data_IF_464269665857
#
_entry.id   IF_464269665857
#
_cell.length_a   1.000
_cell.length_b   1.000
_cell.length_c   1.000
_cell.angle_alpha   90.00
_cell.angle_beta   90.00
_cell.angle_gamma   90.00
#
_symmetry.space_group_name_H-M   'P 1'
#
loop_
_entity.id
_entity.type
_entity.pdbx_description
1 polymer ?
#
# COMPACT_ATOMS: atom_id res chain seq x y z
N UNK A 1 25.43 -24.91 -25.91
CA UNK A 1 24.41 -25.37 -24.65
C UNK A 1 23.71 -24.38 -25.13
N UNK A 2 22.09 -25.20 -25.66
CA UNK A 2 21.03 -24.40 -25.84
C UNK A 2 20.55 -23.81 -24.92
N UNK A 3 19.72 -22.77 -24.79
CA UNK A 3 18.44 -22.12 -23.60
C UNK A 3 17.69 -23.12 -23.60
N UNK A 4 17.40 -23.36 -22.31
CA UNK A 4 15.99 -23.84 -22.13
C UNK A 4 14.65 -23.09 -22.17
N UNK A 5 14.39 -23.23 -23.00
CA UNK A 5 12.96 -22.75 -23.50
C UNK A 5 11.54 -22.70 -22.04
N UNK A 6 11.64 -22.06 -21.39
CA UNK A 6 10.91 -21.58 -20.40
C UNK A 6 9.41 -22.11 -21.23
N UNK A 7 8.47 -23.11 -20.77
CA UNK A 7 7.59 -23.49 -21.24
C UNK A 7 6.17 -23.04 -20.42
N UNK A 8 5.59 -21.46 -21.08
CA UNK A 8 4.43 -20.47 -20.99
C UNK A 8 3.09 -21.33 -21.02
N UNK A 9 3.07 -22.47 -20.72
CA UNK A 9 2.07 -23.52 -20.53
C UNK A 9 1.74 -24.11 -19.46
N UNK A 10 2.84 -24.01 -18.44
CA UNK A 10 2.83 -24.10 -17.14
C UNK A 10 2.05 -23.35 -16.29
N UNK A 11 1.84 -22.26 -16.39
CA UNK A 11 1.36 -21.05 -15.34
C UNK A 11 -0.12 -21.14 -15.34
N UNK A 12 -0.63 -21.01 -16.74
CA UNK A 12 -2.92 -21.33 -16.96
C UNK A 12 -3.05 -22.25 -16.07
N UNK A 13 -2.58 -23.55 -16.51
CA UNK A 13 -3.04 -24.93 -15.40
C UNK A 13 -2.21 -24.49 -14.33
N UNK A 14 -1.52 -24.19 -13.38
CA UNK A 14 -1.35 -23.96 -11.87
C UNK A 14 -2.10 -22.78 -11.58
N UNK A 15 -2.54 -22.01 -11.90
CA UNK A 15 -3.57 -20.99 -11.52
C UNK A 15 -4.57 -21.48 -11.28
N UNK A 16 -5.33 -22.15 -12.78
CA UNK A 16 -6.44 -23.06 -12.21
C UNK A 16 -6.61 -24.34 -11.66
N UNK A 17 -5.66 -25.09 -11.25
CA UNK A 17 -5.81 -25.47 -9.89
C UNK A 17 -5.78 -24.93 -8.37
N UNK A 18 -5.10 -23.98 -8.37
CA UNK A 18 -4.79 -22.89 -6.98
C UNK A 18 -6.47 -22.65 -6.85
N UNK A 19 -7.12 -21.72 -8.09
CA UNK A 19 -8.20 -21.48 -7.73
C UNK A 19 -9.55 -22.38 -7.76
N UNK A 20 -9.30 -24.08 -7.90
CA UNK A 20 -9.62 -24.64 -7.42
C UNK A 20 -9.47 -25.49 -5.99
N UNK A 21 -8.30 -25.33 -5.44
CA UNK A 21 -8.46 -25.19 -4.19
C UNK A 21 -8.54 -24.20 -3.03
N UNK A 22 -8.49 -22.99 -3.67
CA UNK A 22 -9.31 -22.29 -2.96
C UNK A 22 -10.55 -22.17 -2.94
N UNK A 23 -11.50 -22.47 -3.52
CA UNK A 23 -12.94 -22.87 -3.64
C UNK A 23 -13.29 -24.03 -2.51
N UNK A 24 -12.28 -25.15 -2.42
CA UNK A 24 -12.48 -25.90 -1.43
C UNK A 24 -11.90 -26.08 -0.13
N UNK A 25 -11.38 -24.98 -0.01
CA UNK A 25 -10.66 -24.20 1.00
C UNK A 25 -11.49 -23.57 1.46
N UNK A 26 -12.29 -22.93 1.39
CA UNK A 26 -13.11 -22.81 2.05
C UNK A 26 -14.63 -23.12 2.36
N UNK A 27 -14.68 -24.08 1.99
CA UNK A 27 -15.76 -25.31 2.30
C UNK A 27 -15.05 -26.16 3.66
N UNK A 28 -16.31 -26.14 4.55
CA UNK A 28 -16.66 -27.37 5.19
C UNK A 28 -17.13 -28.81 5.00
N UNK A 29 -17.87 -28.59 3.61
CA UNK A 29 -18.35 -29.35 3.06
C UNK A 29 -17.39 -29.76 1.84
N UNK A 30 -18.12 -31.59 1.59
CA UNK A 30 -17.35 -31.99 -0.16
C UNK A 30 -18.19 -30.98 -1.12
N UNK A 31 -17.32 -30.63 -1.92
CA UNK A 31 -17.79 -29.94 -3.11
C UNK A 31 -17.75 -31.06 -4.23
N UNK A 32 -19.00 -31.26 -5.33
CA UNK A 32 -18.92 -31.64 -6.56
C UNK A 32 -18.73 -30.69 -7.50
N UNK A 33 -18.22 -31.33 -8.57
CA UNK A 33 -17.19 -30.30 -9.56
C UNK A 33 -18.37 -29.48 -10.24
N UNK A 34 -20.05 -28.90 -10.61
CA UNK A 34 -20.52 -28.12 -10.80
C UNK A 34 -20.45 -26.84 -8.95
N UNK A 35 -20.42 -27.09 -8.17
CA UNK A 35 -20.70 -26.47 -7.07
C UNK A 35 -19.11 -25.78 -7.28
N UNK A 36 -18.08 -26.03 -7.65
CA UNK A 36 -16.65 -25.60 -7.56
C UNK A 36 -17.00 -24.85 -8.79
N UNK A 37 -17.18 -25.05 -10.34
CA UNK A 37 -17.75 -24.44 -11.10
C UNK A 37 -17.98 -22.71 -10.84
N UNK A 38 -19.14 -22.89 -10.37
CA UNK A 38 -19.82 -22.03 -10.06
C UNK A 38 -19.58 -21.17 -8.66
N UNK A 39 -18.55 -21.41 -7.90
CA UNK A 39 -17.58 -21.12 -6.80
C UNK A 39 -16.25 -20.18 -7.24
N UNK A 40 -16.03 -20.79 -8.72
CA UNK A 40 -14.86 -20.26 -8.87
C UNK A 40 -15.24 -18.87 -10.58
N UNK A 41 -16.28 -19.06 -11.24
CA UNK A 41 -17.46 -17.80 -11.87
C UNK A 41 -17.97 -16.78 -11.03
N UNK A 42 -17.86 -16.98 -9.36
CA UNK A 42 -18.38 -15.84 -8.64
C UNK A 42 -16.99 -14.92 -8.91
N UNK A 43 -15.64 -15.80 -9.00
CA UNK A 43 -14.33 -15.51 -8.46
C UNK A 43 -14.07 -14.34 -10.29
N UNK A 44 -14.55 -14.83 -11.03
CA UNK A 44 -14.70 -14.33 -12.48
C UNK A 44 -13.80 -15.27 -13.33
N UNK A 45 -13.46 -16.59 -12.67
CA UNK A 45 -12.88 -17.65 -13.57
C UNK A 45 -13.77 -18.51 -14.15
N UNK A 46 -13.77 -18.56 -15.25
CA UNK A 46 -14.95 -19.52 -16.21
C UNK A 46 -14.53 -20.39 -16.89
N UNK A 47 -14.83 -22.34 -15.96
CA UNK A 47 -14.17 -23.06 -16.11
C UNK A 47 -15.48 -23.65 -16.48
N UNK A 48 -15.76 -24.59 -17.65
CA UNK A 48 -16.76 -26.10 -17.53
C UNK A 48 -16.70 -26.39 -16.30
N UNK A 49 -17.68 -27.28 -15.83
CA UNK A 49 -17.63 -28.86 -15.07
C UNK A 49 -16.93 -29.79 -15.83
N UNK A 50 -16.31 -29.96 -16.77
CA UNK A 50 -15.62 -30.78 -17.24
C UNK A 50 -14.49 -30.49 -16.90
N UNK A 51 -13.47 -29.24 -17.44
CA UNK A 51 -12.65 -28.80 -17.38
C UNK A 51 -11.87 -28.54 -15.68
N UNK A 52 -13.19 -28.68 -14.94
CA UNK A 52 -13.27 -28.27 -13.71
C UNK A 52 -12.45 -30.15 -13.40
N UNK A 53 -13.26 -31.31 -13.75
CA UNK A 53 -13.22 -32.60 -13.07
C UNK A 53 -11.52 -32.76 -13.88
N UNK A 54 -11.14 -32.11 -14.72
CA UNK A 54 -9.88 -32.54 -15.85
C UNK A 54 -8.90 -31.91 -14.45
N UNK A 55 -9.05 -31.06 -14.41
CA UNK A 55 -8.06 -29.94 -13.16
C UNK A 55 -8.16 -30.76 -11.60
N UNK A 56 -9.16 -31.73 -11.43
CA UNK A 56 -9.20 -32.16 -9.73
C UNK A 56 -8.44 -33.99 -9.96
N UNK A 57 -8.29 -34.02 -10.96
CA UNK A 57 -7.71 -35.68 -11.37
C UNK A 57 -6.01 -35.31 -10.86
N UNK A 58 -5.62 -34.38 -11.72
CA UNK A 58 -4.68 -33.82 -11.29
C UNK A 58 -4.32 -32.96 -9.77
N UNK A 59 -5.58 -33.13 -9.16
CA UNK A 59 -4.88 -32.20 -7.67
C UNK A 59 -5.17 -33.59 -6.98
N UNK A 60 -5.83 -34.58 -7.03
CA UNK A 60 -6.25 -35.75 -6.48
C UNK A 60 -4.50 -36.24 -6.59
N UNK A 61 -4.08 -36.69 -7.73
CA UNK A 61 -3.09 -37.14 -8.44
C UNK A 61 -1.71 -36.35 -7.23
N UNK A 62 -1.69 -35.40 -7.23
CA UNK A 62 -0.71 -34.59 -6.41
C UNK A 62 -0.96 -34.58 -4.89
N UNK A 63 -2.16 -35.38 -4.70
CA UNK A 63 -2.22 -35.75 -2.74
C UNK A 63 -2.92 -34.25 -2.46
N UNK A 64 -3.45 -33.20 -2.89
CA UNK A 64 -3.81 -32.14 -2.63
C UNK A 64 -5.38 -31.78 -2.49
N UNK A 65 -6.24 -33.14 -3.32
CA UNK A 65 -7.32 -33.36 -2.84
C UNK A 65 -7.70 -34.71 -2.66
N UNK A 66 -8.96 -35.09 -1.84
CA UNK A 66 -9.72 -36.33 -1.53
C UNK A 66 -10.60 -36.90 -2.07
N UNK A 67 -10.91 -37.54 -3.13
CA UNK A 67 -12.49 -37.85 -3.89
C UNK A 67 -13.39 -38.61 -2.78
N UNK A 68 -14.17 -37.97 -2.51
CA UNK A 68 -15.82 -38.99 -1.61
C UNK A 68 -16.54 -39.49 -2.82
N UNK A 69 -16.64 -39.95 -4.32
CA UNK A 69 -17.27 -40.32 -4.44
C UNK A 69 -18.17 -39.69 -5.40
N UNK A 70 -19.62 -39.72 -4.75
CA UNK A 70 -20.57 -38.77 -5.23
C UNK A 70 -20.76 -38.30 -4.33
N UNK A 71 -20.43 -37.94 -2.81
CA UNK A 71 -20.56 -36.92 -2.33
C UNK A 71 -19.28 -35.40 -2.83
N UNK A 72 -18.73 -35.77 -3.81
CA UNK A 72 -17.35 -34.94 -3.75
C UNK A 72 -16.10 -34.76 -3.56
N UNK A 73 -15.26 -33.54 -3.30
CA UNK A 73 -14.23 -33.93 -2.85
C UNK A 73 -13.81 -33.00 -2.05
N UNK A 74 -12.78 -32.89 -1.16
CA UNK A 74 -12.39 -32.21 0.18
C UNK A 74 -10.93 -32.02 -0.35
N UNK A 75 -10.96 -30.82 0.14
CA UNK A 75 -8.99 -30.45 0.28
C UNK A 75 -8.72 -31.47 1.23
N UNK A 76 -7.50 -31.51 1.04
CA UNK A 76 -6.48 -32.29 2.38
C UNK A 76 -5.49 -31.17 2.59
N UNK A 77 -4.87 -31.75 4.18
CA UNK A 77 -4.05 -31.13 4.95
C UNK A 77 -3.01 -30.44 3.64
N UNK A 78 -2.04 -31.45 2.64
CA UNK A 78 -0.94 -31.10 1.73
C UNK A 78 -1.59 -30.09 0.57
N UNK A 79 -2.82 -30.04 0.34
CA UNK A 79 -3.72 -29.36 -0.42
C UNK A 79 -3.63 -27.75 0.52
N UNK A 80 -4.10 -28.03 1.63
CA UNK A 80 -4.05 -26.34 2.80
C UNK A 80 -2.95 -25.49 2.54
N UNK A 81 -1.96 -26.50 2.81
CA UNK A 81 -0.48 -26.02 2.77
C UNK A 81 -0.18 -25.58 1.05
N UNK A 82 -0.60 -26.00 0.31
CA UNK A 82 -0.37 -25.32 -1.40
C UNK A 82 -1.16 -24.15 -1.18
N UNK A 83 -2.37 -24.10 -0.54
CA UNK A 83 -3.31 -22.89 -0.99
C UNK A 83 -2.29 -21.75 0.04
N UNK A 84 -2.24 -22.14 0.92
CA UNK A 84 -1.30 -21.16 1.71
C UNK A 84 0.24 -20.54 0.87
N UNK A 85 0.90 -21.95 0.69
CA UNK A 85 2.13 -21.52 -0.17
C UNK A 85 1.65 -20.67 -1.46
N UNK A 86 0.69 -21.24 -2.17
CA UNK A 86 0.50 -20.52 -3.36
C UNK A 86 -0.39 -19.14 -3.26
N UNK A 87 -0.56 -18.71 -2.09
CA UNK A 87 -1.69 -17.35 -1.84
C UNK A 87 -0.20 -16.61 -1.40
N UNK A 88 0.97 -16.94 -0.95
CA UNK A 88 2.30 -15.89 -0.56
C UNK A 88 2.70 -15.42 -1.85
N UNK A 89 2.31 -15.64 -3.02
CA UNK A 89 2.94 -14.56 -4.02
C UNK A 89 1.54 -13.99 -4.36
N UNK A 90 0.22 -14.05 -4.35
CA UNK A 90 -0.83 -13.65 -4.99
C UNK A 90 -1.47 -12.67 -3.55
N UNK A 91 -1.13 -13.11 -2.35
CA UNK A 91 -1.23 -12.57 -1.40
C UNK A 91 -0.34 -11.11 -1.50
N UNK A 92 1.06 -11.68 -1.65
CA UNK A 92 1.84 -10.51 -1.48
C UNK A 92 2.03 -9.60 -2.72
N UNK A 93 0.63 -9.42 -3.40
CA UNK A 93 0.43 -8.80 -4.47
C UNK A 93 1.47 -7.62 -4.48
N UNK A 94 2.16 -6.97 -5.63
CA UNK A 94 3.08 -5.45 -5.50
C UNK A 94 2.26 -4.68 -4.90
N UNK A 95 3.08 -4.10 -4.48
CA UNK A 95 2.59 -2.71 -3.66
C UNK A 95 1.72 -1.93 -4.71
N UNK A 96 2.25 -1.62 -6.20
CA UNK A 96 1.44 -0.52 -7.22
C UNK A 96 0.04 -1.45 -7.04
N UNK A 97 0.02 -2.83 -6.91
CA UNK A 97 -1.47 -3.37 -6.96
C UNK A 97 -1.97 -2.45 -5.51
N UNK A 98 -1.88 -2.49 -4.40
CA UNK A 98 -1.95 -2.23 -3.04
C UNK A 98 -2.37 -0.67 -3.59
N UNK A 99 -1.57 0.39 -3.64
CA UNK A 99 -1.66 1.69 -4.11
C UNK A 99 -2.90 2.29 -5.04
N UNK A 100 -3.12 1.49 -6.12
CA UNK A 100 -4.11 1.35 -7.00
C UNK A 100 -5.58 1.35 -6.63
N UNK A 101 -5.64 -0.18 -5.74
CA UNK A 101 -7.35 -0.36 -4.99
C UNK A 101 -7.26 0.49 -4.07
N UNK A 102 -6.30 1.43 -3.37
CA UNK A 102 -6.60 1.86 -2.34
C UNK A 102 -7.08 3.42 -2.67
N UNK A 103 -6.58 3.85 -3.77
CA UNK A 103 -6.68 4.71 -4.67
C UNK A 103 -8.15 5.12 -5.28
N UNK A 104 -8.59 3.96 -5.82
CA UNK A 104 -9.91 3.94 -6.15
C UNK A 104 -11.20 3.79 -4.77
N UNK A 105 -10.56 2.92 -4.30
CA UNK A 105 -11.24 2.98 -2.55
C UNK A 105 -11.15 4.29 -1.81
N UNK A 106 -10.62 5.42 -2.57
CA UNK A 106 -10.53 6.86 -1.24
C UNK A 106 -11.84 7.55 -1.74
N UNK A 107 -12.91 7.87 -1.18
CA UNK A 107 -14.07 8.25 -1.01
C UNK A 107 -13.97 10.11 -1.13
N UNK A 108 -12.73 10.55 -0.41
CA UNK A 108 -12.41 11.64 -0.07
C UNK A 108 -12.81 12.77 -1.10
N UNK A 109 -13.88 13.56 -0.76
CA UNK A 109 -14.24 14.99 -1.37
C UNK A 109 -13.55 16.13 -0.33
N UNK A 110 -12.45 16.93 -1.01
CA UNK A 110 -11.87 18.34 -0.99
C UNK A 110 -12.98 19.44 -0.31
N UNK A 111 -13.74 19.50 -1.40
CA UNK A 111 -15.16 20.76 -1.14
C UNK A 111 -15.59 20.40 0.09
N UNK A 112 -16.21 19.07 0.14
CA UNK A 112 -17.28 18.53 1.24
C UNK A 112 -16.18 18.15 2.60
N UNK A 113 -15.14 17.92 2.74
CA UNK A 113 -14.76 17.64 3.46
C UNK A 113 -14.86 16.41 4.48
N UNK A 114 -15.66 15.39 3.25
CA UNK A 114 -16.30 14.20 4.08
C UNK A 114 -15.51 13.40 3.04
N UNK A 115 -15.69 11.89 3.44
CA UNK A 115 -15.24 10.53 3.18
C UNK A 115 -14.05 9.64 3.40
N UNK A 116 -13.70 8.56 2.76
CA UNK A 116 -12.78 8.22 3.01
C UNK A 116 -11.16 8.38 2.68
N UNK A 117 -10.30 8.76 3.57
CA UNK A 117 -9.20 8.63 3.37
C UNK A 117 -8.03 7.64 3.59
N UNK A 118 -7.04 7.60 2.95
CA UNK A 118 -6.07 6.43 3.53
C UNK A 118 -4.92 6.48 4.13
N UNK A 119 -4.56 5.51 4.62
CA UNK A 119 -4.15 5.61 5.87
C UNK A 119 -2.81 4.68 6.32
N UNK A 120 -1.07 5.08 6.76
CA UNK A 120 -0.73 4.02 7.45
C UNK A 120 -1.13 4.07 9.05
N UNK A 121 -0.98 3.20 9.51
CA UNK A 121 -0.82 2.84 11.14
C UNK A 121 0.28 2.48 11.45
N UNK A 122 0.62 2.96 12.38
CA UNK A 122 2.24 2.46 13.28
C UNK A 122 1.51 2.37 14.74
N UNK A 123 2.14 1.46 15.82
CA UNK A 123 1.76 1.43 16.58
C UNK A 123 3.20 1.14 17.62
N UNK A 124 2.75 1.45 19.11
CA UNK A 124 3.96 2.39 19.99
C UNK A 124 3.38 1.68 21.30
N UNK A 125 4.08 1.54 22.01
CA UNK A 125 3.64 1.23 23.68
C UNK A 125 3.47 2.17 24.04
N UNK A 126 2.24 1.85 25.01
CA UNK A 126 1.61 2.63 25.84
C UNK A 126 1.78 3.62 26.48
N UNK A 127 3.37 2.97 27.39
CA UNK A 127 3.58 3.94 27.88
C UNK A 127 4.77 4.76 27.57
N UNK A 128 5.13 4.58 26.56
CA UNK A 128 6.13 5.47 25.75
C UNK A 128 5.17 6.58 24.82
N UNK A 129 4.07 6.30 24.30
CA UNK A 129 3.36 6.55 23.34
C UNK A 129 3.60 8.79 23.52
N UNK A 130 3.28 9.24 24.91
CA UNK A 130 3.80 10.84 24.72
C UNK A 130 5.34 11.06 24.60
N UNK A 131 5.89 10.42 25.28
CA UNK A 131 7.10 10.78 24.27
C UNK A 131 7.07 10.49 22.90
N UNK A 132 7.55 9.68 22.77
CA UNK A 132 7.28 8.71 20.90
C UNK A 132 6.06 10.42 20.41
N UNK A 133 5.14 10.32 20.80
CA UNK A 133 4.36 11.87 20.13
C UNK A 133 5.27 12.87 19.98
N UNK A 134 5.92 13.37 21.23
CA UNK A 134 7.29 14.64 21.18
C UNK A 134 8.17 14.31 20.22
N UNK A 135 8.69 13.36 20.21
CA UNK A 135 9.62 12.90 19.08
C UNK A 135 9.44 13.02 17.63
N UNK A 136 8.26 13.13 17.40
CA UNK A 136 7.12 13.29 16.29
C UNK A 136 7.04 14.92 15.40
N UNK A 137 7.15 15.51 16.37
CA UNK A 137 6.75 17.05 16.56
C UNK A 137 7.39 17.95 15.66
N UNK A 138 9.15 17.42 15.72
CA UNK A 138 10.10 18.39 14.80
C UNK A 138 9.15 17.71 12.93
N UNK A 139 9.07 16.89 12.64
CA UNK A 139 8.24 16.36 11.33
C UNK A 139 7.23 17.45 11.23
N UNK A 140 6.37 17.39 11.76
CA UNK A 140 5.54 18.05 11.55
C UNK A 140 5.87 19.67 11.67
N UNK A 141 6.18 19.88 12.45
CA UNK A 141 6.74 21.60 12.60
C UNK A 141 7.35 22.07 10.96
N UNK A 142 7.82 21.10 11.25
CA UNK A 142 8.89 21.58 9.64
C UNK A 142 7.92 21.41 8.88
N UNK A 143 6.22 20.68 8.56
CA UNK A 143 5.94 20.39 7.31
C UNK A 143 6.19 19.12 6.90
N UNK A 144 7.01 18.74 7.08
CA UNK A 144 7.57 17.35 6.30
C UNK A 144 7.04 15.99 6.82
N UNK A 145 5.34 16.24 6.19
CA UNK A 145 4.46 15.05 6.31
C UNK A 145 3.52 15.73 5.73
N UNK A 146 2.36 14.75 5.36
CA UNK A 146 1.80 14.54 4.41
C UNK A 146 0.37 15.52 4.87
N UNK A 147 0.09 15.54 5.93
CA UNK A 147 -0.98 15.97 6.89
C UNK A 147 -0.65 16.09 8.39
N UNK A 148 -0.92 17.32 9.18
CA UNK A 148 -1.12 17.01 10.84
C UNK A 148 -2.24 16.70 11.15
N UNK A 149 -3.02 15.84 10.48
CA UNK A 149 -4.50 15.34 10.78
C UNK A 149 -3.95 14.02 10.99
N UNK A 150 -4.48 13.30 12.21
CA UNK A 150 -4.05 12.05 12.48
C UNK A 150 -5.27 11.37 13.03
N UNK A 151 -5.12 10.06 13.12
CA UNK A 151 -6.31 9.30 14.31
C UNK A 151 -5.31 8.56 15.66
N UNK A 152 -6.02 8.05 16.84
CA UNK A 152 -5.44 7.53 17.81
C UNK A 152 -6.71 6.22 17.85
N UNK A 153 -5.67 4.71 18.38
CA UNK A 153 -7.13 3.88 18.24
C UNK A 153 -6.18 3.46 19.72
N UNK A 154 -6.96 2.96 20.71
CA UNK A 154 -6.67 2.33 21.51
C UNK A 154 -6.55 0.36 22.25
N UNK A 155 -6.38 0.03 22.75
CA UNK A 155 -5.97 -1.53 22.43
C UNK A 155 -7.53 -2.33 22.40
N UNK A 156 -7.88 -2.99 21.26
CA UNK A 156 -8.60 -3.78 20.74
C UNK A 156 -9.79 -2.74 19.49
N UNK A 157 -8.89 -1.63 19.81
CA UNK A 157 -9.62 -1.15 18.10
C UNK A 157 -9.01 -1.21 17.14
N UNK A 158 -9.88 -0.46 15.93
CA UNK A 158 -9.26 -0.77 14.40
C UNK A 158 -8.93 0.55 13.94
N UNK A 159 -7.67 0.86 13.72
CA UNK A 159 -7.16 1.85 12.19
C UNK A 159 -7.28 0.78 11.24
N UNK A 160 -7.39 1.40 10.21
CA UNK A 160 -7.57 0.92 8.76
C UNK A 160 -8.21 -0.86 8.77
N UNK A 161 -7.27 -1.84 8.57
CA UNK A 161 -6.73 -2.67 8.86
C UNK A 161 -6.50 -3.57 10.17
N UNK A 162 -5.61 -2.66 10.46
CA UNK A 162 -5.16 -2.78 11.82
C UNK A 162 -5.87 -2.42 13.44
N UNK A 163 -5.64 -3.84 14.06
CA UNK A 163 -6.46 -3.65 15.01
C UNK A 163 -5.21 -3.53 16.27
N UNK A 164 -5.31 -3.03 17.32
CA UNK A 164 -4.34 -2.19 18.55
C UNK A 164 -4.24 -3.49 19.40
N UNK A 165 -2.85 -3.82 19.44
CA UNK A 165 -2.98 -4.83 20.14
C UNK A 165 -2.88 -4.45 21.38
N UNK A 166 -2.79 -5.43 22.53
CA UNK A 166 -2.80 -5.30 24.19
C UNK A 166 -1.54 -4.75 24.75
N UNK A 167 -1.52 -3.85 25.53
CA UNK A 167 -0.29 -2.49 25.81
C UNK A 167 0.07 -1.85 24.71
N UNK A 168 -0.20 -1.43 23.16
CA UNK A 168 -0.08 -0.79 22.14
C UNK A 168 -1.46 0.36 22.14
N UNK A 169 -0.59 1.55 21.37
CA UNK A 169 -1.45 2.72 20.92
C UNK A 169 -1.45 2.70 19.53
N UNK A 170 -2.49 3.06 18.54
CA UNK A 170 -2.45 2.92 17.27
C UNK A 170 -2.54 4.80 16.80
N UNK A 171 -1.40 4.69 15.99
CA UNK A 171 -1.48 5.96 15.35
C UNK A 171 -1.63 5.73 13.69
N UNK A 172 -2.99 6.64 13.34
CA UNK A 172 -3.50 6.91 11.95
C UNK A 172 -2.69 8.14 11.60
N UNK A 173 -1.88 7.89 10.51
CA UNK A 173 -1.24 9.08 9.69
C UNK A 173 -1.76 8.95 8.41
N UNK A 174 -1.84 10.45 7.18
CA UNK A 174 -2.64 10.52 5.79
C UNK A 174 -1.69 9.72 5.13
N UNK A 175 -1.87 8.65 4.44
CA UNK A 175 -1.15 8.17 3.56
C UNK A 175 -0.90 9.31 2.43
N UNK A 176 0.24 9.57 1.50
CA UNK A 176 -0.15 10.40 0.18
C UNK A 176 -0.57 9.69 -1.08
N UNK A 177 -0.93 8.21 -0.92
CA UNK A 177 -2.41 7.88 -1.81
C UNK A 177 -3.65 8.33 -2.03
N UNK A 178 -3.77 9.73 -0.84
CA UNK A 178 -4.86 10.49 -1.16
C UNK A 178 -5.04 11.41 -2.30
N UNK A 179 -3.75 12.08 -2.68
CA UNK A 179 -3.70 12.39 -4.32
C UNK A 179 -3.95 11.90 -5.01
N UNK A 180 -3.88 10.18 -5.09
CA UNK A 180 -3.73 9.26 -6.24
C UNK A 180 -5.42 9.32 -6.50
N UNK A 181 -6.51 9.05 -5.50
CA UNK A 181 -7.04 8.51 -5.32
C UNK A 181 -8.08 10.19 -5.69
N UNK A 182 -7.97 11.49 -5.11
CA UNK A 182 -8.30 12.68 -5.93
C UNK A 182 -7.93 12.88 -7.21
N UNK A 183 -6.62 12.57 -7.63
CA UNK A 183 -6.95 12.65 -9.16
C UNK A 183 -7.64 11.98 -9.99
N UNK A 184 -7.38 10.37 -9.24
CA UNK A 184 -8.65 9.68 -9.99
C UNK A 184 -9.72 10.53 -10.28
N UNK A 185 -10.36 10.39 -9.37
CA UNK A 185 -12.03 10.77 -9.18
C UNK A 185 -12.37 12.38 -10.28
N UNK A 186 -11.06 13.03 -10.50
CA UNK A 186 -11.00 14.31 -11.73
C UNK A 186 -10.75 13.98 -13.14
N UNK A 187 -10.58 12.07 -12.97
CA UNK A 187 -10.37 11.86 -14.37
C UNK A 187 -8.54 11.88 -14.62
N UNK A 188 -7.69 12.26 -13.72
CA UNK A 188 -6.40 12.29 -13.84
C UNK A 188 -5.89 11.30 -13.62
N UNK A 189 -5.29 10.74 -14.80
CA UNK A 189 -4.43 9.19 -14.60
C UNK A 189 -2.79 9.73 -13.61
N UNK A 190 -2.47 8.90 -12.62
CA UNK A 190 -1.63 9.12 -11.71
C UNK A 190 -0.48 8.07 -11.89
N UNK A 191 0.88 8.14 -12.28
CA UNK A 191 1.51 6.59 -12.98
C UNK A 191 2.46 6.71 -11.45
N UNK A 192 2.26 6.05 -10.21
CA UNK A 192 2.97 5.72 -9.23
C UNK A 192 4.44 5.08 -9.72
N UNK A 193 5.44 5.54 -9.69
CA UNK A 193 6.65 5.10 -10.04
C UNK A 193 7.59 4.36 -9.03
N UNK A 194 7.91 4.68 -7.54
CA UNK A 194 8.61 4.40 -6.64
C UNK A 194 8.31 5.04 -4.98
N UNK A 195 8.87 4.58 -4.21
CA UNK A 195 8.86 5.03 -3.09
C UNK A 195 10.52 5.19 -2.64
N UNK A 196 10.82 6.18 -1.97
CA UNK A 196 12.45 6.44 -2.11
C UNK A 196 12.73 7.13 -1.32
N UNK A 197 14.10 7.26 -0.60
CA UNK A 197 14.72 8.61 0.36
C UNK A 197 15.53 10.05 -0.41
N UNK A 198 14.82 10.99 -0.49
CA UNK A 198 14.82 11.87 -0.90
C UNK A 198 16.16 13.15 0.11
N UNK A 199 16.74 13.24 -0.49
CA UNK A 199 18.27 14.22 0.41
C UNK A 199 17.64 15.65 0.03
N UNK A 200 17.28 16.49 1.01
CA UNK A 200 17.13 17.95 1.52
C UNK A 200 18.59 18.75 2.06
N UNK A 201 18.98 19.71 1.08
CA UNK A 201 19.62 20.34 1.59
C UNK A 201 19.20 22.09 2.10
N UNK A 202 19.44 22.38 2.66
CA UNK A 202 18.52 23.91 2.99
C UNK A 202 17.27 24.01 3.01
N UNK A 203 16.69 22.98 3.24
CA UNK A 203 14.85 23.04 2.97
C UNK A 203 14.36 22.68 1.57
N UNK A 204 15.42 22.06 0.48
CA UNK A 204 15.12 22.24 -0.93
C UNK A 204 15.74 20.47 -1.26
N UNK A 205 14.35 20.04 -2.38
CA UNK A 205 14.84 18.81 -2.46
C UNK A 205 15.99 18.74 -3.24
N UNK A 206 16.90 17.56 -2.99
CA UNK A 206 17.88 17.99 -4.17
C UNK A 206 18.00 16.37 -4.98
N UNK A 207 18.03 15.27 -4.25
CA UNK A 207 17.55 13.95 -5.49
C UNK A 207 17.56 13.17 -4.34
N UNK A 208 17.19 11.81 -5.06
CA UNK A 208 16.73 10.69 -4.28
C UNK A 208 18.07 9.94 -4.13
N UNK A 209 18.40 9.36 -3.01
CA UNK A 209 19.53 8.69 -2.53
C UNK A 209 19.38 7.07 -2.63
N UNK A 210 18.13 6.66 -2.71
CA UNK A 210 17.69 5.57 -2.47
C UNK A 210 16.15 5.60 -3.19
N UNK A 211 15.71 4.19 -4.20
CA UNK A 211 15.01 4.15 -4.67
C UNK A 211 14.31 2.38 -4.29
N UNK A 212 12.80 2.25 -4.34
CA UNK A 212 12.34 1.23 -4.55
C UNK A 212 11.11 1.38 -5.81
N UNK A 213 10.85 0.26 -6.81
CA UNK A 213 10.25 0.74 -7.66
C UNK A 213 8.80 -0.10 -7.27
N UNK A 214 7.67 0.34 -7.89
CA UNK A 214 6.47 0.00 -6.61
C UNK A 214 6.20 -1.52 -7.31
N UNK A 215 6.53 -1.31 -8.98
CA UNK A 215 5.93 -2.57 -9.85
C UNK A 215 7.09 -4.03 -9.65
N UNK A 216 8.41 -3.73 -8.68
CA UNK A 216 9.00 -4.65 -8.43
C UNK A 216 8.79 -4.70 -6.90
N UNK A 217 8.10 -4.50 -5.90
CA UNK A 217 8.47 -4.94 -4.85
C UNK A 217 6.72 -5.36 -3.98
N UNK A 218 6.93 -6.01 -3.13
CA UNK A 218 5.91 -6.68 -2.20
C UNK A 218 6.23 -6.01 -1.03
N UNK A 219 7.09 -5.63 -1.01
CA UNK A 219 7.46 -4.92 0.50
C UNK A 219 7.25 -3.38 0.28
N UNK A 220 6.54 -2.80 1.20
CA UNK A 220 6.20 -0.90 1.60
C UNK A 220 7.61 -0.43 1.22
N UNK A 221 8.06 0.55 0.29
CA UNK A 221 9.42 1.52 0.56
C UNK A 221 9.79 1.60 1.86
N UNK A 222 8.69 2.63 2.55
CA UNK A 222 8.52 3.71 3.62
C UNK A 222 8.97 2.49 4.81
N UNK A 223 8.45 1.96 4.48
CA UNK A 223 8.76 0.54 5.97
C UNK A 223 9.74 0.45 6.23
N UNK A 224 10.31 -0.39 4.48
CA UNK A 224 11.83 -0.82 4.37
C UNK A 224 13.07 0.27 5.26
N UNK A 225 12.66 1.48 4.93
CA UNK A 225 13.84 2.37 4.75
C UNK A 225 13.49 3.06 6.40
N UNK A 226 12.61 2.95 7.13
CA UNK A 226 12.76 3.22 8.30
C UNK A 226 13.25 1.94 9.55
N UNK A 227 12.86 0.92 9.02
CA UNK A 227 13.69 -0.32 9.82
C UNK A 227 15.03 -0.23 9.42
N UNK A 228 15.43 -0.01 7.88
CA UNK A 228 16.83 -0.32 7.66
C UNK A 228 17.69 1.54 8.60
N UNK A 229 17.22 2.40 9.01
CA UNK A 229 17.97 3.50 9.02
C UNK A 229 18.62 4.07 8.44
N UNK A 230 17.38 4.43 6.70
CA UNK A 230 18.21 5.40 6.14
C UNK A 230 17.52 6.49 6.05
N UNK A 231 16.64 6.93 7.03
CA UNK A 231 16.16 8.59 6.56
C UNK A 231 16.96 9.14 8.13
N UNK A 232 16.86 10.81 7.99
CA UNK A 232 17.49 11.38 8.89
C UNK A 232 16.54 13.11 8.78
N UNK A 233 15.33 12.21 8.99
CA UNK A 233 13.99 13.46 9.35
C UNK A 233 13.89 14.41 10.22
N UNK A 234 14.95 14.20 11.90
CA UNK A 234 15.04 14.80 12.66
C UNK A 234 16.07 15.94 12.25
N UNK A 235 17.29 15.56 11.28
CA UNK A 235 17.92 16.42 11.09
C UNK A 235 17.53 17.71 10.03
N UNK A 236 16.75 16.87 8.73
CA UNK A 236 15.86 17.42 7.88
C UNK A 236 15.28 18.71 8.66
N UNK A 237 14.45 18.77 9.90
CA UNK A 237 13.18 19.27 10.81
C UNK A 237 14.21 20.34 11.14
N UNK A 238 15.53 20.28 11.67
CA UNK A 238 15.99 21.10 12.65
C UNK A 238 17.33 21.68 11.71
N UNK A 239 17.85 21.42 10.75
CA UNK A 239 18.80 22.11 9.94
C UNK A 239 18.42 22.39 8.12
N UNK A 240 17.18 21.58 7.93
CA UNK A 240 17.18 21.30 6.43
C UNK A 240 17.99 20.67 5.82
N UNK A 241 18.76 20.03 6.57
CA UNK A 241 19.43 19.17 5.98
C UNK A 241 19.47 17.96 6.36
N UNK A 242 19.47 16.52 5.68
CA UNK A 242 18.84 15.74 5.81
C UNK A 242 18.15 14.97 5.15
N UNK A 243 17.56 13.57 4.80
CA UNK A 243 16.66 12.48 3.99
C UNK A 243 15.12 12.10 4.86
N UNK A 244 14.77 12.15 3.89
CA UNK A 244 12.90 12.43 4.24
C UNK A 244 12.98 10.98 3.32
N UNK A 245 11.41 10.42 3.51
CA UNK A 245 10.87 9.49 2.73
C UNK A 245 9.96 10.14 2.11
N UNK A 246 10.08 10.13 0.79
CA UNK A 246 9.77 10.85 -0.24
C UNK A 246 8.88 9.98 -1.99
N UNK A 247 7.77 9.81 -2.15
CA UNK A 247 7.17 9.34 -3.14
C UNK A 247 7.70 9.57 -4.61
N UNK A 248 7.69 9.40 -5.58
CA UNK A 248 7.50 9.60 -7.05
C UNK A 248 6.28 9.55 -8.19
N UNK A 249 5.84 10.40 -8.49
CA UNK A 249 4.86 10.01 -9.57
C UNK A 249 4.52 10.74 -10.67
N UNK A 250 4.29 10.45 -11.51
CA UNK A 250 3.89 11.33 -13.02
C UNK A 250 2.55 11.34 -13.46
N UNK A 251 2.39 12.93 -13.71
CA UNK A 251 0.66 12.82 -14.60
C UNK A 251 1.37 13.33 -16.51
N UNK A 252 -0.17 13.21 -16.76
CA UNK A 252 0.05 14.00 -17.78
C UNK A 252 0.31 15.58 -18.14
N UNK A 253 1.36 16.22 -18.49
CA UNK A 253 1.50 17.49 -18.79
C UNK A 253 0.35 17.89 -18.86
N UNK A 254 -0.80 17.93 -19.72
CA UNK A 254 -2.16 18.70 -20.02
C UNK A 254 -3.01 18.37 -18.57
N UNK A 255 -3.02 17.89 -17.93
CA UNK A 255 -3.43 17.19 -16.94
C UNK A 255 -3.31 18.67 -15.62
N UNK A 256 -2.73 19.63 -15.48
CA UNK A 256 -1.48 19.80 -14.79
C UNK A 256 -2.46 20.98 -14.26
N UNK A 257 -3.21 22.09 -14.87
CA UNK A 257 -4.48 22.64 -14.04
C UNK A 257 -5.17 22.51 -13.66
N UNK A 258 -5.96 20.97 -13.56
CA UNK A 258 -6.53 20.37 -12.64
C UNK A 258 -6.13 19.67 -11.22
N UNK A 259 -4.60 19.57 -11.76
CA UNK A 259 -3.98 18.76 -10.70
C UNK A 259 -4.01 20.16 -9.77
N UNK A 260 -3.30 21.39 -10.15
CA UNK A 260 -3.02 22.16 -9.56
C UNK A 260 -4.33 22.76 -8.83
N UNK A 261 -5.34 23.09 -8.99
CA UNK A 261 -6.95 22.97 -8.38
C UNK A 261 -6.96 22.30 -7.24
N UNK A 262 -7.04 20.77 -7.51
CA UNK A 262 -7.25 19.85 -6.57
C UNK A 262 -6.34 19.54 -5.72
N UNK A 263 -4.79 19.83 -5.82
CA UNK A 263 -3.53 19.95 -4.70
C UNK A 263 -3.98 21.49 -3.72
N UNK A 264 -4.61 22.36 -4.65
CA UNK A 264 -4.63 23.41 -3.89
C UNK A 264 -6.18 22.87 -2.35
N UNK A 265 -7.39 22.30 -3.12
CA UNK A 265 -8.26 22.16 -2.63
C UNK A 265 -7.78 21.04 -1.36
N UNK A 266 -6.78 20.20 -2.05
CA UNK A 266 -6.33 19.53 -0.61
C UNK A 266 -5.67 19.28 0.39
N UNK A 267 -4.64 21.25 0.22
CA UNK A 267 -3.81 21.82 0.94
C UNK A 267 -4.91 22.65 1.98
N UNK A 268 -6.13 23.00 1.82
CA UNK A 268 -7.21 23.76 2.20
C UNK A 268 -8.06 22.66 3.28
N UNK A 269 -7.39 21.66 3.46
CA UNK A 269 -8.21 20.33 4.03
C UNK A 269 -7.22 20.27 5.06
N UNK A 270 -5.82 20.81 4.84
CA UNK A 270 -4.89 20.44 6.01
C UNK A 270 -4.24 19.22 5.49
N UNK A 271 -3.90 18.82 3.84
CA UNK A 271 -2.98 17.72 2.64
C UNK A 271 -2.28 18.49 2.17
N UNK A 272 -1.06 18.56 2.33
CA UNK A 272 -0.46 19.07 2.25
C UNK A 272 1.16 18.06 1.50
N UNK A 273 0.45 17.11 0.80
CA UNK A 273 1.40 15.62 0.30
C UNK A 273 2.51 16.36 -0.37
N UNK A 274 2.29 17.16 -1.56
CA UNK A 274 3.02 17.29 -2.81
C UNK A 274 4.23 18.80 -2.71
N UNK A 275 5.14 17.80 -2.31
CA UNK A 275 6.63 18.56 -2.22
C UNK A 275 7.16 19.80 -3.19
N UNK A 276 7.09 18.91 -4.50
CA UNK A 276 7.14 19.56 -5.85
C UNK A 276 6.58 19.47 -6.62
N UNK A 277 5.96 19.99 -7.81
CA UNK A 277 5.41 19.86 -8.77
C UNK A 277 6.50 20.78 -9.76
N UNK A 278 7.06 19.42 -10.54
CA UNK A 278 7.95 19.70 -11.90
C UNK A 278 7.66 20.54 -13.24
N UNK A 279 8.16 20.42 -13.91
CA UNK A 279 7.26 21.09 -15.08
C UNK A 279 7.58 20.48 -16.12
N UNK A 280 6.95 20.44 -17.53
CA UNK A 280 6.75 19.15 -18.44
C UNK A 280 7.75 19.00 -18.88
N UNK A 281 7.94 17.51 -19.10
CA UNK A 281 9.28 16.70 -19.90
C UNK A 281 10.95 17.14 -18.82
N UNK A 282 10.69 18.19 -17.63
CA UNK A 282 11.80 18.21 -17.29
C UNK A 282 12.01 17.42 -16.20
N UNK A 283 13.35 17.36 -15.96
CA UNK A 283 13.68 16.65 -14.89
C UNK A 283 13.47 16.94 -13.41
N UNK A 284 13.24 16.04 -12.26
CA UNK A 284 13.07 16.56 -10.37
C UNK A 284 13.91 15.55 -10.43
N UNK A 285 14.71 16.27 -8.91
CA UNK A 285 15.21 15.65 -7.67
C UNK A 285 15.92 14.56 -8.64
N UNK A 286 17.01 14.94 -9.95
CA UNK A 286 17.53 14.01 -10.38
C UNK A 286 17.03 13.28 -11.11
N UNK A 287 15.68 12.63 -10.96
CA UNK A 287 14.80 11.88 -11.98
C UNK A 287 14.10 12.32 -13.14
N UNK A 288 14.79 11.42 -14.14
CA UNK A 288 13.93 11.87 -15.60
C UNK A 288 12.39 11.10 -15.52
N UNK A 289 11.95 12.29 -16.02
CA UNK A 289 10.40 12.69 -16.73
C UNK A 289 10.08 12.13 -18.21
N UNK A 290 9.13 11.44 -18.19
CA UNK A 290 8.40 11.12 -19.46
C UNK A 290 8.25 12.45 -20.42
N UNK A 291 8.15 12.25 -21.60
CA UNK A 291 7.63 13.19 -22.85
C UNK A 291 5.91 13.50 -22.52
N UNK A 292 5.95 14.64 -22.71
CA UNK A 292 4.89 14.91 -22.09
C UNK A 292 3.99 14.90 -20.51
N UNK A 293 4.76 14.98 -19.49
CA UNK A 293 4.47 14.28 -18.54
C UNK A 293 5.08 15.73 -17.54
N UNK A 294 4.65 15.69 -16.31
CA UNK A 294 5.15 16.38 -15.22
C UNK A 294 5.41 15.80 -13.98
N UNK A 295 6.71 15.29 -13.65
CA UNK A 295 6.98 14.49 -12.18
C UNK A 295 6.28 15.47 -11.04
N UNK A 296 5.97 14.67 -9.80
CA UNK A 296 5.42 15.02 -8.71
C UNK A 296 6.33 14.00 -8.12
N UNK A 297 6.83 15.13 -6.98
CA UNK A 297 7.33 14.39 -5.08
C UNK A 297 6.18 15.00 -4.57
N UNK A 298 5.98 13.54 -4.22
CA UNK A 298 5.35 13.71 -2.33
C UNK A 298 6.20 13.35 -1.16
N UNK A 299 5.89 13.64 -0.24
CA UNK A 299 6.59 13.44 0.86
C UNK A 299 5.29 12.31 1.33
N UNK A 300 6.47 11.51 2.48
CA UNK A 300 5.98 10.04 2.52
C UNK A 300 5.41 10.30 3.85
N UNK A 301 4.36 9.81 4.20
CA UNK A 301 2.75 9.36 5.67
C UNK A 301 3.66 9.28 6.71
N UNK A 302 4.79 8.34 6.21
CA UNK A 302 5.62 8.01 7.89
C UNK A 302 6.82 8.72 8.19
N UNK A 303 7.15 9.93 7.71
CA UNK A 303 8.25 11.22 8.10
C UNK A 303 8.20 11.40 9.75
N UNK A 304 6.94 11.92 10.04
CA UNK A 304 6.97 11.68 11.45
C UNK A 304 7.19 10.61 12.26
N UNK A 305 6.98 9.43 11.79
CA UNK A 305 7.18 8.10 12.44
C UNK A 305 8.86 7.91 12.24
N UNK A 306 9.39 7.93 11.73
CA UNK A 306 10.88 8.21 11.16
C UNK A 306 11.27 8.74 12.24
N UNK A 307 11.26 10.03 12.44
CA UNK A 307 11.42 11.00 13.78
C UNK A 307 11.31 9.90 15.17
N UNK A 308 10.88 9.12 15.00
CA UNK A 308 10.46 8.73 16.44
C UNK A 308 11.57 7.48 16.21
N UNK A 309 11.55 6.44 15.33
CA UNK A 309 12.19 5.47 14.99
C UNK A 309 13.64 5.81 15.45
N UNK A 310 14.10 7.23 14.94
CA UNK A 310 15.67 8.05 14.91
C UNK A 310 15.78 8.93 16.22
N UNK A 311 14.90 8.21 16.85
CA UNK A 311 14.78 8.86 18.06
C UNK A 311 15.43 7.58 19.00
N UNK A 312 15.52 6.34 18.51
CA UNK A 312 15.23 5.45 19.43
C UNK A 312 14.45 4.68 19.82
N UNK A 313 12.79 4.96 19.66
CA UNK A 313 11.57 4.07 20.31
C UNK A 313 11.32 3.12 18.74
N UNK A 314 10.88 2.28 19.58
CA UNK A 314 10.53 1.00 18.83
C UNK A 314 8.84 1.35 18.03
N UNK A 315 9.00 0.75 16.85
CA UNK A 315 7.85 1.30 16.06
C UNK A 315 7.17 0.60 15.19
N UNK A 316 6.48 -0.12 14.97
CA UNK A 316 5.61 -1.15 14.39
C UNK A 316 4.81 -0.49 13.04
N UNK A 317 5.11 -0.58 11.75
CA UNK A 317 4.62 0.36 10.58
C UNK A 317 3.47 -0.74 9.78
N UNK A 318 2.51 -0.32 9.53
CA UNK A 318 1.78 -0.66 8.54
C UNK A 318 1.72 0.44 7.30
N UNK A 319 2.19 0.61 6.19
CA UNK A 319 1.87 1.37 4.96
C UNK A 319 0.46 1.08 4.81
N UNK A 320 0.08 2.16 3.92
CA UNK A 320 -1.42 1.51 3.21
C UNK A 320 -2.06 1.01 3.61
N UNK A 321 -2.49 0.87 5.51
CA UNK A 321 -3.23 0.27 5.92
C UNK A 321 -4.67 0.13 6.18
N UNK A 322 -5.17 0.83 4.92
CA UNK A 322 -6.79 0.97 4.55
C UNK A 322 -7.06 2.52 4.89
N UNK A 323 -8.38 2.54 4.91
CA UNK A 323 -8.70 3.53 4.78
C UNK A 323 -9.98 4.21 6.09
N UNK A 324 -9.94 5.82 6.46
CA UNK A 324 -10.30 5.70 7.71
C UNK A 324 -11.63 7.10 7.16
N UNK A 325 -12.60 7.52 7.19
CA UNK A 325 -13.31 9.08 7.57
C UNK A 325 -12.34 10.18 7.89
N UNK A 326 -12.63 10.86 7.48
CA UNK A 326 -12.23 11.97 7.32
C UNK A 326 -12.50 12.86 8.26
N UNK A 327 -13.74 12.56 9.27
CA UNK A 327 -14.04 13.43 10.28
C UNK A 327 -13.69 12.84 11.25
N UNK A 328 -12.75 11.55 11.41
CA UNK A 328 -12.21 11.34 12.48
C UNK A 328 -11.18 11.28 12.77
N UNK A 329 -10.70 12.38 11.70
CA UNK A 329 -8.58 12.91 11.79
C UNK A 329 -9.40 14.22 12.51
N UNK A 330 -8.22 14.20 13.72
CA UNK A 330 -8.07 15.45 14.23
C UNK A 330 -6.28 16.11 14.20
N UNK A 331 -6.15 16.68 14.85
CA UNK A 331 -5.10 17.71 14.57
C UNK A 331 -4.17 16.91 15.60
N UNK A 332 -2.57 16.74 15.29
CA UNK A 332 -2.07 16.16 15.83
C UNK A 332 -1.26 16.92 17.73
N UNK A 333 -2.00 18.23 17.43
CA UNK A 333 -1.71 19.10 18.41
C UNK A 333 -3.20 19.19 19.29
N UNK A 334 -3.41 17.97 19.21
CA UNK A 334 -5.35 18.10 19.59
C UNK A 334 -5.10 16.34 21.01
N UNK A 335 -3.91 16.01 20.79
CA UNK A 335 -3.29 14.78 21.52
C UNK A 335 -2.35 14.97 22.40
#
# INVERSE_FOLDING_TARGET
>A
MKPAMVQSGTSDTERKIRAILQVLSESSEPLGSLAIAQGLQRRGIFLSERAVRYHLRMTDERGYTASLGHDGRTITPEGLEEVKMALAPEQVGFIIDKLEVLAFQTTFDPERRTGMVPINTSLFDKDQFRDTLAAMMPAFDAGLCVSELVATASEGQKLGSVVVPAGKVGLATVCSVVVNGTLLKACVPTESKFGGVLELKSHRPRRFVAVIHYSGTSLDPSEQYVRAGMTSVRGAAATGNGRVLANFREILAVSRPVVEEKLAQLKDCGINAVYVLGRTSESICQVSVGLNRAGMVLLGGLNPVACAAEAGYEVENSAESGLIDFERLVSIREL
#
